data_IF_311764948950
#
_entry.id   IF_311764948950
#
_cell.length_a   1.000
_cell.length_b   1.000
_cell.length_c   1.000
_cell.angle_alpha   90.00
_cell.angle_beta   90.00
_cell.angle_gamma   90.00
#
_symmetry.space_group_name_H-M   'P 1'
#
loop_
_entity.id
_entity.type
_entity.pdbx_description
1 polymer ?
#
# COMPACT_ATOMS: atom_id res chain seq x y z
N UNK A 1 -37.31 -12.72 -7.49
CA UNK A 1 -36.37 -12.65 -6.98
C UNK A 1 -35.11 -12.72 -7.67
N UNK A 2 -34.66 -11.94 -8.55
CA UNK A 2 -33.90 -11.74 -9.45
C UNK A 2 -33.27 -10.04 -9.74
N UNK A 3 -33.57 -9.20 -8.95
CA UNK A 3 -32.54 -8.11 -9.07
C UNK A 3 -31.65 -7.55 -7.91
N UNK A 4 -30.95 -8.18 -7.41
CA UNK A 4 -30.04 -7.67 -6.43
C UNK A 4 -28.71 -8.36 -6.86
N UNK A 5 -28.44 -8.76 -8.28
CA UNK A 5 -26.84 -9.55 -8.82
C UNK A 5 -26.69 -8.45 -9.47
N UNK A 6 -27.26 -7.75 -10.20
CA UNK A 6 -26.86 -6.77 -10.70
C UNK A 6 -25.57 -5.60 -10.89
N UNK A 7 -26.21 -5.07 -8.97
CA UNK A 7 -25.45 -4.22 -8.52
C UNK A 7 -23.84 -3.97 -8.77
N UNK A 8 -23.90 -5.57 -8.16
CA UNK A 8 -21.84 -5.80 -7.54
C UNK A 8 -21.05 -6.28 -8.92
N UNK A 9 -21.55 -6.49 -9.98
CA UNK A 9 -21.21 -6.75 -11.47
C UNK A 9 -20.52 -5.32 -11.99
N UNK A 10 -21.18 -4.86 -11.47
CA UNK A 10 -21.45 -2.95 -12.56
C UNK A 10 -20.01 -2.66 -11.47
N UNK A 11 -20.20 -2.45 -10.44
CA UNK A 11 -18.92 -1.74 -9.69
C UNK A 11 -17.88 -1.93 -9.78
N UNK A 12 -17.22 -3.48 -9.89
CA UNK A 12 -16.48 -4.13 -10.29
C UNK A 12 -15.50 -3.88 -11.34
N UNK A 13 -16.22 -3.80 -12.28
CA UNK A 13 -16.31 -3.28 -13.98
C UNK A 13 -15.68 -1.79 -13.82
N UNK A 14 -16.15 -0.62 -13.25
CA UNK A 14 -16.05 0.17 -13.45
C UNK A 14 -14.78 0.82 -12.26
N UNK A 15 -14.52 0.17 -11.33
CA UNK A 15 -13.55 0.37 -10.91
C UNK A 15 -12.18 -0.57 -11.53
N UNK A 16 -12.36 -1.25 -11.82
CA UNK A 16 -11.50 -1.86 -12.41
C UNK A 16 -11.19 -1.14 -14.12
N UNK A 17 -12.32 -0.59 -14.65
CA UNK A 17 -11.88 0.18 -15.73
C UNK A 17 -11.15 1.60 -15.62
N UNK A 18 -11.30 2.05 -14.17
CA UNK A 18 -10.73 3.39 -14.20
C UNK A 18 -8.83 3.15 -13.61
N UNK A 19 -8.65 1.85 -12.85
CA UNK A 19 -7.64 1.49 -12.98
C UNK A 19 -6.74 0.60 -13.72
N UNK A 20 -7.49 0.01 -14.86
CA UNK A 20 -6.85 -0.37 -15.84
C UNK A 20 -6.92 0.80 -17.04
N UNK A 21 -7.59 2.11 -16.62
CA UNK A 21 -7.26 3.03 -17.67
C UNK A 21 -6.25 3.91 -17.62
N UNK A 22 -5.80 3.75 -16.20
CA UNK A 22 -4.94 4.54 -16.19
C UNK A 22 -3.54 3.36 -16.38
N UNK A 23 -3.40 2.39 -15.94
CA UNK A 23 -2.02 1.44 -15.93
C UNK A 23 -2.43 1.46 -17.84
N UNK A 24 -3.14 1.44 -18.59
CA UNK A 24 -2.84 1.54 -20.06
C UNK A 24 -2.64 1.95 -20.82
N UNK A 25 -2.61 3.71 -19.90
CA UNK A 25 -1.68 5.03 -20.39
C UNK A 25 -0.36 4.94 -20.72
N UNK A 26 0.36 4.31 -20.02
CA UNK A 26 1.71 3.97 -19.74
C UNK A 26 2.06 3.22 -20.29
N UNK A 27 1.62 1.55 -20.82
CA UNK A 27 1.94 0.48 -21.37
C UNK A 27 1.94 0.40 -22.75
N UNK A 28 1.63 2.30 -23.34
CA UNK A 28 1.80 2.53 -25.20
C UNK A 28 3.05 2.89 -24.93
N UNK A 29 4.12 2.96 -24.23
CA UNK A 29 5.07 3.54 -24.70
C UNK A 29 6.36 2.28 -25.03
N UNK A 30 6.34 1.54 -24.39
CA UNK A 30 7.39 0.60 -23.84
C UNK A 30 7.25 -1.17 -25.43
N UNK A 31 7.01 -0.81 -26.24
CA UNK A 31 7.28 -2.39 -27.22
C UNK A 31 8.28 -1.92 -27.51
N UNK A 32 9.26 -2.08 -27.77
CA UNK A 32 10.77 -2.28 -28.14
C UNK A 32 12.00 -3.07 -27.33
N UNK A 33 12.06 -3.81 -27.61
CA UNK A 33 13.74 -4.61 -27.34
C UNK A 33 14.06 -5.05 -26.40
N UNK A 34 13.43 -6.79 -25.91
CA UNK A 34 14.13 -7.71 -25.70
C UNK A 34 15.48 -8.51 -25.81
N UNK A 35 16.80 -8.18 -25.39
CA UNK A 35 17.69 -8.79 -25.97
C UNK A 35 18.06 -9.27 -24.50
N UNK A 36 18.34 -11.03 -25.34
CA UNK A 36 19.00 -11.82 -23.90
C UNK A 36 20.53 -11.11 -23.45
N UNK A 37 21.15 -11.41 -22.38
CA UNK A 37 22.14 -11.87 -22.11
C UNK A 37 22.47 -12.37 -20.69
N UNK A 38 22.57 -13.94 -20.94
CA UNK A 38 22.90 -14.55 -19.90
C UNK A 38 24.07 -14.22 -18.58
N UNK A 39 24.62 -14.07 -17.71
CA UNK A 39 25.70 -13.97 -16.80
C UNK A 39 25.36 -15.18 -15.41
N UNK A 40 26.65 -15.74 -15.97
CA UNK A 40 26.97 -17.18 -14.78
C UNK A 40 27.17 -16.73 -13.86
N UNK A 41 27.43 -17.60 -12.53
CA UNK A 41 27.22 -16.98 -10.98
C UNK A 41 28.56 -16.58 -10.68
N UNK A 42 28.50 -16.61 -9.24
CA UNK A 42 29.60 -16.84 -8.18
C UNK A 42 29.44 -16.30 -6.36
N UNK A 43 29.65 -17.64 -5.93
CA UNK A 43 29.81 -18.06 -4.97
C UNK A 43 30.76 -16.62 -3.80
N UNK A 44 30.42 -16.42 -2.72
CA UNK A 44 31.17 -15.95 -2.06
C UNK A 44 30.63 -15.80 -0.50
N UNK A 45 30.84 -16.44 0.49
CA UNK A 45 30.39 -16.21 2.12
C UNK A 45 31.15 -15.71 2.49
N UNK A 46 30.99 -14.94 3.74
CA UNK A 46 31.76 -14.64 4.84
C UNK A 46 31.31 -14.20 6.07
N UNK A 47 31.26 -15.18 6.82
CA UNK A 47 30.71 -14.85 8.42
C UNK A 47 31.22 -13.63 9.19
N UNK A 48 30.88 -12.78 10.05
CA UNK A 48 31.85 -12.56 11.28
C UNK A 48 30.28 -12.27 12.52
N UNK A 49 30.64 -12.63 13.31
CA UNK A 49 29.94 -12.73 14.52
C UNK A 49 30.39 -11.52 15.51
N UNK A 50 29.17 -11.14 15.80
CA UNK A 50 29.48 -9.89 16.88
C UNK A 50 28.16 -9.62 17.99
N UNK A 51 28.66 -9.86 18.95
CA UNK A 51 27.79 -9.93 20.49
C UNK A 51 27.34 -8.65 20.76
N UNK A 52 25.85 -8.78 21.62
CA UNK A 52 24.86 -9.02 21.98
C UNK A 52 24.98 -7.40 23.01
N UNK A 53 24.41 -7.06 23.32
CA UNK A 53 23.38 -6.20 24.73
C UNK A 53 22.12 -6.11 24.28
N UNK A 54 21.25 -6.35 25.42
CA UNK A 54 19.88 -5.89 25.96
C UNK A 54 19.55 -5.22 26.05
N UNK A 55 18.29 -4.69 25.83
CA UNK A 55 16.98 -4.45 26.32
C UNK A 55 15.79 -3.81 25.77
N UNK A 56 14.67 -4.23 25.54
CA UNK A 56 13.63 -3.76 26.14
C UNK A 56 12.51 -3.50 25.35
N UNK A 57 11.20 -4.22 25.44
CA UNK A 57 10.11 -3.55 25.49
C UNK A 57 9.66 -3.31 23.82
N UNK A 58 8.74 -4.07 23.62
CA UNK A 58 7.55 -4.02 21.98
C UNK A 58 6.75 -2.45 22.32
N UNK A 59 7.21 -2.35 20.98
CA UNK A 59 6.56 -1.14 20.58
C UNK A 59 6.54 -1.15 19.08
N UNK A 60 5.61 -1.25 18.59
CA UNK A 60 5.34 -1.65 16.93
C UNK A 60 5.82 -1.03 16.35
N UNK A 61 6.60 -1.95 15.24
CA UNK A 61 7.89 -1.87 14.49
C UNK A 61 7.00 -0.73 12.91
N UNK A 62 6.44 -0.34 13.13
CA UNK A 62 5.76 0.48 11.92
C UNK A 62 7.23 2.18 11.88
N UNK A 63 7.63 2.20 12.58
CA UNK A 63 8.55 3.37 12.65
C UNK A 63 9.78 3.47 12.43
N UNK A 64 10.27 2.08 12.03
CA UNK A 64 11.54 1.32 11.93
C UNK A 64 11.89 1.75 11.05
N UNK A 65 11.19 1.56 9.66
CA UNK A 65 11.75 1.45 8.44
C UNK A 65 12.43 2.22 7.60
N UNK A 66 12.85 3.87 8.33
CA UNK A 66 14.21 4.28 7.74
C UNK A 66 15.19 4.53 8.28
N UNK A 67 15.64 3.69 7.78
CA UNK A 67 17.47 3.36 8.85
C UNK A 67 17.51 4.93 8.02
N UNK A 68 17.57 5.75 7.18
CA UNK A 68 18.67 7.04 6.85
C UNK A 68 17.42 7.87 7.06
N UNK A 69 17.56 9.11 8.00
CA UNK A 69 17.05 10.30 7.85
C UNK A 69 16.56 11.29 6.05
N UNK A 70 15.31 11.27 5.66
CA UNK A 70 15.23 11.68 4.49
C UNK A 70 16.23 13.06 4.36
N UNK A 71 16.48 13.80 4.90
CA UNK A 71 17.33 14.71 4.67
C UNK A 71 18.83 14.43 4.40
N UNK A 72 19.21 12.97 4.70
CA UNK A 72 20.47 12.87 4.79
C UNK A 72 20.86 11.80 3.03
N UNK A 73 19.61 11.70 3.00
CA UNK A 73 19.50 11.12 0.73
C UNK A 73 19.05 12.22 0.31
N UNK A 74 20.64 12.45 -0.66
CA UNK A 74 20.38 13.12 -2.50
C UNK A 74 19.32 13.20 -2.86
N UNK A 75 18.38 14.69 -2.63
CA UNK A 75 17.60 14.88 -4.02
C UNK A 75 18.06 15.30 -5.26
N UNK A 76 17.66 14.79 -6.51
CA UNK A 76 18.20 15.42 -7.49
C UNK A 76 16.89 16.14 -8.17
N UNK A 77 16.95 16.17 -9.52
CA UNK A 77 16.24 17.16 -10.11
C UNK A 77 14.94 16.37 -10.39
N UNK A 78 13.51 16.40 -10.02
CA UNK A 78 11.74 15.41 -10.71
C UNK A 78 12.51 15.67 -12.38
N UNK A 79 12.06 14.74 -12.50
CA UNK A 79 11.18 14.71 -14.04
C UNK A 79 9.42 14.60 -13.71
N UNK A 80 8.85 14.74 -15.17
CA UNK A 80 7.65 15.03 -14.88
C UNK A 80 7.07 13.87 -14.03
N UNK A 81 6.95 12.90 -14.65
CA UNK A 81 6.89 11.22 -13.87
C UNK A 81 6.34 11.55 -12.55
N UNK A 82 7.82 11.51 -11.93
CA UNK A 82 8.26 11.57 -10.70
C UNK A 82 7.03 12.89 -10.00
N UNK A 83 7.29 13.94 -10.56
CA UNK A 83 5.93 15.04 -10.27
C UNK A 83 4.63 14.64 -9.99
N UNK A 84 4.18 13.98 -11.45
CA UNK A 84 3.19 13.62 -11.17
C UNK A 84 2.54 12.34 -10.49
N UNK A 85 3.83 11.36 -9.82
CA UNK A 85 3.50 10.34 -9.35
C UNK A 85 3.40 10.95 -7.40
N UNK A 86 4.57 11.74 -7.06
CA UNK A 86 4.31 12.69 -6.19
C UNK A 86 2.91 13.40 -5.39
N UNK A 87 2.52 13.60 -6.53
CA UNK A 87 1.16 15.01 -6.46
C UNK A 87 0.42 13.04 -6.13
N UNK A 88 0.12 12.57 -6.80
CA UNK A 88 -1.02 11.31 -6.81
C UNK A 88 -0.65 10.49 -5.75
N UNK A 89 0.28 9.89 -5.78
CA UNK A 89 0.51 9.35 -3.94
C UNK A 89 -0.08 9.78 -3.30
N UNK A 90 0.43 11.10 -2.94
CA UNK A 90 -0.70 12.03 -1.64
C UNK A 90 -1.94 12.12 -1.83
N UNK A 91 -2.78 12.10 -2.69
CA UNK A 91 -4.10 11.81 -3.04
C UNK A 91 -4.54 10.71 -2.79
N UNK A 92 -3.88 9.52 -3.34
CA UNK A 92 -4.24 8.34 -2.87
C UNK A 92 -3.99 7.31 -1.37
N UNK A 93 -3.08 8.23 -0.45
CA UNK A 93 -2.92 7.97 0.93
C UNK A 93 -3.78 8.72 1.75
N UNK A 94 -4.29 9.76 1.16
CA UNK A 94 -5.35 10.67 1.67
C UNK A 94 -6.78 9.75 1.45
N UNK A 95 -7.20 9.21 0.55
CA UNK A 95 -8.57 8.31 -0.15
C UNK A 95 -8.01 7.23 0.61
N UNK A 96 -7.52 6.84 1.02
CA UNK A 96 -7.18 5.87 1.80
C UNK A 96 -7.55 5.93 3.19
N UNK A 97 -6.53 7.18 4.36
CA UNK A 97 -7.19 8.02 5.42
C UNK A 97 -8.20 8.08 5.37
N UNK A 98 -8.85 8.79 3.83
CA UNK A 98 -10.09 9.02 4.22
C UNK A 98 -11.43 8.49 4.57
N UNK A 99 -11.46 6.81 3.88
CA UNK A 99 -12.18 5.92 3.68
C UNK A 99 -12.32 4.91 4.91
N UNK A 100 -10.94 4.74 5.33
CA UNK A 100 -10.99 4.48 6.31
C UNK A 100 -11.92 4.75 7.84
N UNK A 101 -11.72 6.17 7.62
CA UNK A 101 -11.87 7.16 9.01
C UNK A 101 -13.85 7.32 8.32
N UNK A 102 -13.91 7.33 7.38
CA UNK A 102 -15.46 7.36 7.19
C UNK A 102 -16.58 5.93 7.44
N UNK A 103 -15.70 4.94 7.12
CA UNK A 103 -16.21 3.36 7.11
C UNK A 103 -16.16 3.13 8.42
N UNK A 104 -14.74 3.56 9.18
CA UNK A 104 -14.38 3.21 10.70
C UNK A 104 -15.87 3.90 11.45
N UNK A 105 -16.30 4.72 11.20
CA UNK A 105 -17.21 5.76 11.80
C UNK A 105 -18.45 5.15 12.22
N UNK A 106 -18.84 4.05 11.08
CA UNK A 106 -20.05 3.33 10.47
C UNK A 106 -20.14 2.10 11.49
N UNK A 107 -18.82 1.47 10.98
CA UNK A 107 -18.65 -0.28 11.60
C UNK A 107 -17.60 0.09 13.31
N UNK A 108 -17.79 1.09 13.63
CA UNK A 108 -16.68 0.66 15.10
C UNK A 108 -15.84 -0.60 15.14
N UNK A 109 -15.15 -0.71 14.26
CA UNK A 109 -14.13 -1.53 14.22
C UNK A 109 -12.44 -0.70 14.36
N UNK A 110 -11.81 -1.35 15.02
CA UNK A 110 -10.53 -0.81 15.54
C UNK A 110 -9.24 -0.70 14.51
N UNK A 111 -10.10 -2.12 13.63
CA UNK A 111 -8.96 -2.18 11.83
C UNK A 111 -8.95 -0.91 11.41
N UNK A 112 -10.01 -0.32 11.14
CA UNK A 112 -10.44 0.76 9.85
C UNK A 112 -9.34 2.25 10.76
N UNK A 113 -9.46 2.50 12.24
CA UNK A 113 -9.12 3.45 12.95
C UNK A 113 -7.33 3.28 12.79
N UNK A 114 -6.86 2.09 13.40
CA UNK A 114 -5.54 1.91 13.33
C UNK A 114 -4.83 1.97 11.83
N UNK A 115 -5.35 1.15 10.29
CA UNK A 115 -5.01 1.69 9.68
C UNK A 115 -5.22 3.11 9.22
N UNK A 116 -6.33 3.95 9.18
CA UNK A 116 -6.25 5.10 8.98
C UNK A 116 -4.96 6.09 9.49
N UNK A 117 -4.72 5.34 10.97
CA UNK A 117 -3.64 6.30 11.31
C UNK A 117 -2.41 6.29 10.65
N UNK A 118 -2.20 5.11 10.49
CA UNK A 118 -0.72 4.77 9.37
C UNK A 118 -1.12 5.01 7.85
N UNK A 119 -2.20 5.37 7.36
CA UNK A 119 -2.00 6.13 6.15
C UNK A 119 -2.13 7.53 6.23
N UNK A 120 -2.25 8.31 7.59
CA UNK A 120 -1.72 9.57 7.80
C UNK A 120 -0.29 9.49 7.67
N UNK A 121 0.41 8.69 8.75
CA UNK A 121 1.88 8.63 8.69
C UNK A 121 2.66 8.48 7.11
N UNK A 122 2.06 7.71 6.67
CA UNK A 122 2.18 7.67 4.59
C UNK A 122 1.86 8.94 3.82
N UNK A 123 0.48 9.88 4.35
CA UNK A 123 0.36 10.50 3.83
C UNK A 123 1.29 11.73 3.96
N UNK A 124 2.12 11.73 5.28
CA UNK A 124 2.88 12.49 5.99
C UNK A 124 3.70 12.56 5.45
N UNK A 125 4.73 11.26 5.09
CA UNK A 125 5.78 10.67 4.05
C UNK A 125 5.89 11.44 3.27
N UNK A 126 5.10 11.43 2.35
CA UNK A 126 4.73 11.70 1.00
C UNK A 126 4.81 13.38 0.82
N UNK A 127 3.98 13.64 1.86
CA UNK A 127 4.25 15.64 1.74
C UNK A 127 5.73 15.94 2.09
N UNK A 128 6.30 14.98 2.75
CA UNK A 128 7.78 15.79 3.29
C UNK A 128 8.19 15.87 2.15
N UNK A 129 8.42 14.69 1.05
CA UNK A 129 8.75 15.09 -0.26
C UNK A 129 8.34 16.00 -1.20
N UNK A 130 6.70 16.13 -0.83
CA UNK A 130 6.54 17.60 -1.55
C UNK A 130 6.86 18.81 -1.33
N UNK A 131 6.93 18.88 0.18
CA UNK A 131 7.79 19.95 0.75
C UNK A 131 9.24 20.49 0.33
N UNK A 132 10.29 18.89 -0.03
CA UNK A 132 11.74 19.11 -0.04
C UNK A 132 11.75 19.64 -1.48
N UNK A 133 10.56 19.26 -2.77
CA UNK A 133 10.74 19.05 -3.83
C UNK A 133 10.18 20.76 -4.48
N UNK A 134 9.48 21.54 -3.32
CA UNK A 134 8.94 22.73 -3.51
C UNK A 134 7.52 22.50 -3.91
N UNK A 135 6.45 21.34 -3.98
CA UNK A 135 5.42 21.08 -5.04
C UNK A 135 4.37 21.68 -3.72
N UNK A 136 3.84 21.97 -4.34
CA UNK A 136 2.21 22.48 -3.39
C UNK A 136 1.43 20.81 -3.16
N UNK A 137 0.54 20.18 -2.01
CA UNK A 137 -0.20 19.30 -2.59
C UNK A 137 -1.32 20.07 -3.36
N UNK A 138 -1.91 19.18 -3.74
CA UNK A 138 -2.83 18.88 -4.57
C UNK A 138 -4.15 19.78 -4.30
N UNK A 139 -4.38 19.22 -3.07
CA UNK A 139 -5.92 20.39 -2.67
C UNK A 139 -5.67 20.32 -1.07
N UNK A 140 -6.31 20.82 -0.19
CA UNK A 140 -6.22 21.44 0.92
C UNK A 140 -6.78 19.76 1.66
N UNK A 141 -6.25 19.51 3.16
CA UNK A 141 -6.81 18.50 3.47
C UNK A 141 -8.52 18.46 4.05
N UNK A 142 -9.05 18.76 3.37
CA UNK A 142 -10.43 18.26 3.31
C UNK A 142 -10.80 16.84 3.43
N UNK A 143 -11.66 15.96 4.58
CA UNK A 143 -12.15 14.75 4.31
C UNK A 143 -12.89 14.64 2.94
N UNK A 144 -12.22 13.54 2.24
CA UNK A 144 -13.65 13.00 0.88
C UNK A 144 -13.11 14.30 -0.19
N UNK A 145 -12.49 15.24 -0.26
CA UNK A 145 -12.32 16.37 -1.22
C UNK A 145 -10.81 15.59 -2.07
N UNK A 146 -10.88 15.82 -3.17
CA UNK A 146 -10.15 14.90 -3.88
C UNK A 146 -9.53 16.25 -5.36
N UNK A 147 -8.16 16.88 -5.82
CA UNK A 147 -8.00 17.37 -6.98
C UNK A 147 -8.40 16.58 -8.53
N UNK A 148 -7.77 15.09 -8.38
CA UNK A 148 -8.06 14.18 -9.39
C UNK A 148 -9.25 13.64 -9.33
N UNK A 149 -9.83 13.85 -10.29
CA UNK A 149 -11.32 13.53 -10.84
C UNK A 149 -11.78 12.14 -10.60
N UNK A 150 -10.71 10.96 -10.85
CA UNK A 150 -10.41 9.57 -10.79
C UNK A 150 -10.49 9.24 -9.73
N UNK A 151 -9.95 9.89 -8.69
CA UNK A 151 -9.69 9.47 -6.89
C UNK A 151 -11.04 10.16 -6.49
N UNK A 152 -11.59 11.47 -6.70
CA UNK A 152 -13.20 11.75 -6.12
C UNK A 152 -14.05 10.54 -6.30
N UNK A 153 -14.00 10.04 -7.89
CA UNK A 153 -15.07 9.31 -8.04
C UNK A 153 -14.95 7.94 -7.28
N UNK A 154 -13.69 7.89 -7.35
CA UNK A 154 -13.50 6.52 -6.26
C UNK A 154 -13.69 6.56 -5.45
N UNK A 155 -13.47 7.35 -4.33
CA UNK A 155 -13.58 7.40 -3.03
C UNK A 155 -15.36 7.39 -2.71
N UNK A 156 -16.04 8.06 -3.69
CA UNK A 156 -17.52 8.04 -3.39
C UNK A 156 -18.23 6.76 -4.14
N UNK A 157 -17.33 5.81 -4.84
CA UNK A 157 -17.99 4.71 -4.52
C UNK A 157 -17.41 3.72 -3.91
N UNK A 158 -16.07 3.68 -3.26
CA UNK A 158 -15.84 2.71 -2.33
C UNK A 158 -16.77 3.25 -1.00
N UNK A 159 -17.51 4.64 -0.80
CA UNK A 159 -17.89 4.68 0.69
C UNK A 159 -19.54 3.96 -0.02
N UNK A 160 -19.69 4.46 -0.87
CA UNK A 160 -21.29 3.56 -0.88
C UNK A 160 -21.13 2.35 -1.06
N UNK A 161 -19.84 1.45 -1.45
CA UNK A 161 -19.90 0.00 -1.17
C UNK A 161 -19.33 -0.46 0.16
N UNK A 162 -18.55 0.60 0.92
CA UNK A 162 -18.42 -0.14 2.25
C UNK A 162 -19.66 -0.15 3.08
N UNK A 163 -20.41 1.28 2.58
CA UNK A 163 -21.67 1.52 3.45
C UNK A 163 -22.82 -0.04 3.51
N UNK A 164 -22.88 -0.63 2.51
CA UNK A 164 -23.27 -1.93 2.09
C UNK A 164 -23.20 -2.87 3.34
N UNK A 165 -21.87 -3.25 4.15
CA UNK A 165 -22.27 -4.21 5.36
C UNK A 165 -20.66 -3.93 5.75
N UNK A 166 -20.90 -4.60 6.78
CA UNK A 166 -19.17 -4.81 7.71
C UNK A 166 -18.35 -5.44 6.22
N UNK A 167 -18.82 -6.80 6.32
CA UNK A 167 -17.91 -7.21 5.33
C UNK A 167 -17.54 -6.72 3.84
N UNK A 168 -18.43 -5.94 3.36
CA UNK A 168 -17.99 -5.11 2.43
C UNK A 168 -17.16 -3.82 2.38
N UNK A 169 -17.36 -3.08 3.97
CA UNK A 169 -16.18 -2.05 4.07
C UNK A 169 -15.07 -2.88 4.26
N UNK A 170 -14.66 -4.16 4.84
CA UNK A 170 -13.62 -5.23 4.89
C UNK A 170 -13.09 -5.16 3.31
N UNK A 171 -13.67 -5.58 2.47
CA UNK A 171 -13.07 -6.03 0.98
C UNK A 171 -12.98 -4.45 0.61
N UNK A 172 -13.78 -3.47 0.75
CA UNK A 172 -13.32 -1.67 0.28
C UNK A 172 -11.56 -1.82 0.60
N UNK A 173 -11.36 -2.07 1.94
CA UNK A 173 -10.24 -1.76 2.83
C UNK A 173 -9.63 -2.58 2.05
N UNK A 174 -9.00 -3.92 2.02
CA UNK A 174 -8.45 -5.08 1.27
C UNK A 174 -8.20 -3.84 -0.46
N UNK A 175 -9.05 -4.06 -1.11
CA UNK A 175 -8.96 -3.41 -2.54
C UNK A 175 -8.11 -1.93 -2.57
N UNK A 176 -8.22 -1.14 -1.89
CA UNK A 176 -7.91 0.41 -1.71
C UNK A 176 -6.26 -0.49 -1.40
N UNK A 177 -6.13 -1.48 -0.58
CA UNK A 177 -4.72 -2.05 -0.25
C UNK A 177 -3.92 -2.22 -1.99
N UNK A 178 -4.68 -3.08 -2.19
CA UNK A 178 -4.11 -3.84 -3.88
C UNK A 178 -3.77 -2.93 -4.79
N UNK A 179 -4.83 -2.05 -5.09
CA UNK A 179 -4.80 -0.50 -5.50
C UNK A 179 -3.02 0.62 -4.94
N UNK A 180 -3.25 0.45 -3.94
CA UNK A 180 -2.16 0.80 -3.83
C UNK A 180 -1.05 0.35 -3.92
N UNK A 181 -0.32 -0.59 -3.46
CA UNK A 181 0.35 -1.95 -3.72
C UNK A 181 1.06 -2.13 -5.45
N UNK A 182 -0.17 -1.69 -6.08
CA UNK A 182 0.03 -1.86 -7.64
C UNK A 182 0.81 -0.63 -8.11
N UNK A 183 0.01 0.66 -7.77
CA UNK A 183 0.54 1.84 -7.94
C UNK A 183 2.03 2.42 -7.46
N UNK A 184 2.30 1.92 -6.37
CA UNK A 184 3.31 1.72 -5.90
C UNK A 184 4.61 1.15 -6.32
N UNK A 185 4.22 0.00 -6.67
CA UNK A 185 5.18 -0.83 -7.79
C UNK A 185 5.70 0.03 -8.84
N UNK A 186 4.53 0.42 -9.71
CA UNK A 186 4.95 1.03 -11.04
C UNK A 186 5.90 2.24 -11.03
N UNK A 187 5.11 2.84 -9.84
CA UNK A 187 6.04 4.29 -9.66
C UNK A 187 7.54 3.73 -9.44
N UNK A 188 7.37 3.03 -8.42
CA UNK A 188 9.13 2.92 -7.95
C UNK A 188 9.85 2.15 -8.72
N UNK A 189 9.09 1.60 -10.38
CA UNK A 189 10.03 1.49 -11.27
C UNK A 189 10.06 2.64 -12.36
N UNK A 190 9.60 3.81 -12.36
CA UNK A 190 9.85 4.72 -12.80
C UNK A 190 10.50 5.95 -12.10
N UNK A 191 11.26 6.04 -11.24
CA UNK A 191 11.92 6.60 -10.51
C UNK A 191 13.58 6.23 -10.25
N UNK A 192 14.46 7.19 -10.40
CA UNK A 192 15.95 6.86 -9.75
C UNK A 192 16.09 7.44 -8.76
N UNK A 193 14.97 8.54 -8.22
CA UNK A 193 15.07 9.25 -6.67
C UNK A 193 15.29 8.57 -6.21
N UNK A 194 16.80 8.02 -5.19
CA UNK A 194 16.86 7.51 -3.86
C UNK A 194 15.86 8.08 -2.64
N UNK A 195 15.77 9.22 -2.28
CA UNK A 195 14.53 9.76 -2.15
C UNK A 195 13.30 9.19 -1.65
N UNK A 196 12.59 9.62 -3.15
CA UNK A 196 11.33 8.87 -3.22
C UNK A 196 11.33 7.29 -3.13
N UNK A 197 12.54 6.75 -3.51
CA UNK A 197 12.62 5.19 -3.19
C UNK A 197 12.32 4.50 -2.17
N UNK A 198 13.05 5.47 -1.36
CA UNK A 198 12.95 5.28 0.18
C UNK A 198 11.81 5.42 0.67
N UNK A 199 10.58 6.54 0.64
CA UNK A 199 9.62 6.49 0.84
C UNK A 199 8.53 5.57 -0.11
N UNK A 200 8.82 5.47 -0.97
CA UNK A 200 7.57 4.75 -1.61
C UNK A 200 7.88 3.30 -1.35
N UNK A 201 9.30 2.78 -1.29
CA UNK A 201 9.31 1.07 -0.34
C UNK A 201 8.88 1.01 1.03
N UNK A 202 9.00 2.16 1.93
CA UNK A 202 7.94 2.27 3.72
C UNK A 202 7.07 1.85 3.31
N UNK A 203 6.14 2.72 2.39
CA UNK A 203 4.61 2.79 2.17
C UNK A 203 4.12 1.46 1.60
N UNK A 204 5.13 0.84 0.90
CA UNK A 204 4.58 -0.60 0.16
C UNK A 204 4.56 -1.30 1.27
N UNK A 205 5.82 -1.56 1.81
CA UNK A 205 5.88 -2.19 3.14
C UNK A 205 4.94 -2.02 4.04
N UNK A 206 4.23 -1.01 4.39
CA UNK A 206 2.82 -1.00 5.08
C UNK A 206 1.87 -1.33 4.49
N UNK A 207 1.39 -1.13 3.45
CA UNK A 207 0.32 -1.48 2.41
C UNK A 207 0.36 -2.90 2.61
N UNK A 208 1.48 -3.70 2.54
CA UNK A 208 1.83 -4.76 2.62
C UNK A 208 0.89 -5.33 3.56
N UNK A 209 0.95 -4.88 5.10
CA UNK A 209 0.67 -5.03 6.02
C UNK A 209 -0.51 -5.02 6.68
N UNK A 210 -1.12 -3.91 6.08
CA UNK A 210 -2.61 -3.43 6.05
C UNK A 210 -3.26 -4.54 4.83
N UNK A 211 -2.92 -5.07 3.75
CA UNK A 211 -3.41 -5.96 3.07
C UNK A 211 -3.74 -7.30 3.68
N UNK A 212 -2.65 -7.48 4.25
CA UNK A 212 -3.11 -8.94 5.24
C UNK A 212 -3.69 -8.85 6.27
N UNK A 213 -4.01 -7.52 7.11
CA UNK A 213 -4.92 -7.18 8.30
C UNK A 213 -6.22 -7.16 7.91
N UNK A 214 -6.32 -6.83 6.58
CA UNK A 214 -7.80 -6.85 6.10
C UNK A 214 -8.66 -8.05 5.29
N UNK A 215 -7.45 -8.92 5.09
CA UNK A 215 -8.04 -10.36 4.23
C UNK A 215 -7.58 -11.06 5.41
N UNK A 216 -7.12 -11.12 6.61
CA UNK A 216 -7.72 -11.72 7.81
C UNK A 216 -8.60 -11.87 8.50
N UNK A 217 -9.11 -10.56 8.83
CA UNK A 217 -10.64 -9.75 9.16
C UNK A 217 -11.38 -10.30 8.28
N UNK A 218 -11.37 -10.29 6.86
CA UNK A 218 -12.34 -11.11 6.26
C UNK A 218 -12.73 -12.05 6.19
N UNK A 219 -11.55 -13.04 6.50
CA UNK A 219 -11.77 -14.70 6.68
C UNK A 219 -11.79 -14.92 8.06
N UNK A 220 -11.42 -13.95 8.97
CA UNK A 220 -12.70 -14.20 10.53
C UNK A 220 -13.94 -14.04 10.87
N UNK A 221 -14.37 -12.89 9.50
CA UNK A 221 -16.01 -12.60 9.53
C UNK A 221 -16.70 -13.45 8.28
N UNK A 222 -16.36 -13.57 7.34
CA UNK A 222 -17.16 -14.68 6.03
C UNK A 222 -16.50 -16.28 6.39
N UNK A 223 -15.99 -16.57 7.25
CA UNK A 223 -15.55 -18.31 7.47
C UNK A 223 -14.92 -18.59 5.75
N UNK A 224 -14.52 -17.79 5.06
CA UNK A 224 -13.54 -17.89 3.66
C UNK A 224 -12.69 -17.06 3.83
N UNK A 225 -11.55 -17.95 2.73
CA UNK A 225 -10.11 -17.33 2.77
C UNK A 225 -10.29 -15.93 1.26
N UNK A 226 -9.84 -15.00 1.96
CA UNK A 226 -9.82 -13.69 1.11
C UNK A 226 -9.19 -14.28 -0.67
N UNK A 227 -9.89 -13.45 -1.27
CA UNK A 227 -9.10 -13.74 -3.17
C UNK A 227 -8.69 -12.39 -3.45
N UNK A 228 -8.08 -11.96 -3.91
CA UNK A 228 -7.65 -10.84 -4.41
C UNK A 228 -8.79 -9.83 -5.73
N UNK A 229 -8.83 -8.47 -5.71
CA UNK A 229 -9.58 -8.37 -6.49
C UNK A 229 -9.21 -7.28 -7.42
N UNK A 230 -8.19 -6.88 -7.21
CA UNK A 230 -7.35 -6.26 -8.54
C UNK A 230 -5.52 -6.87 -8.86
N UNK A 231 -5.12 -7.56 -7.99
CA UNK A 231 -3.64 -8.16 -8.00
C UNK A 231 -3.83 -9.69 -8.68
N UNK A 232 -2.73 -10.14 -8.79
CA UNK A 232 -3.35 -11.33 -9.24
C UNK A 232 -3.28 -12.41 -8.22
N UNK A 233 -3.82 -13.90 -8.19
CA UNK A 233 -3.30 -14.54 -6.97
C UNK A 233 -1.56 -14.72 -6.35
N UNK A 234 -1.25 -15.14 -7.50
CA UNK A 234 0.03 -15.66 -6.89
C UNK A 234 1.19 -14.14 -6.53
N UNK A 235 0.35 -12.88 -6.78
CA UNK A 235 1.13 -11.85 -6.38
C UNK A 235 0.97 -11.30 -4.92
N UNK A 236 -0.70 -11.69 -4.80
CA UNK A 236 -0.95 -11.84 -3.17
C UNK A 236 -0.31 -13.12 -2.31
N UNK A 237 -0.20 -14.23 -2.97
CA UNK A 237 0.54 -15.23 -1.91
C UNK A 237 1.69 -14.87 -1.95
N UNK A 238 2.62 -14.07 -2.47
CA UNK A 238 4.09 -13.95 -2.47
C UNK A 238 4.01 -12.79 -1.24
N UNK A 239 2.75 -11.82 -1.30
CA UNK A 239 3.23 -10.82 0.06
C UNK A 239 2.29 -11.22 1.32
N UNK A 240 0.93 -12.35 0.90
CA UNK A 240 1.23 -13.16 2.56
C UNK A 240 1.95 -13.44 3.48
N UNK A 241 2.87 -14.53 2.14
CA UNK A 241 4.14 -15.48 2.71
C UNK A 241 5.54 -14.24 2.99
N UNK A 242 5.82 -13.14 2.75
CA UNK A 242 6.12 -12.51 3.18
C UNK A 242 6.68 -11.74 4.16
N UNK A 243 5.19 -11.48 4.76
CA UNK A 243 5.09 -11.13 6.08
C UNK A 243 5.31 -12.13 7.17
N UNK A 244 4.86 -13.08 7.19
CA UNK A 244 5.11 -14.31 8.00
C UNK A 244 6.30 -14.57 8.67
N UNK A 245 7.42 -14.94 7.56
CA UNK A 245 8.75 -14.72 7.62
C UNK A 245 9.44 -14.25 8.90
N UNK A 246 8.62 -12.77 8.82
CA UNK A 246 9.78 -11.77 9.79
C UNK A 246 9.16 -12.04 11.35
N UNK A 247 8.38 -12.79 11.59
CA UNK A 247 7.24 -13.53 13.05
C UNK A 247 8.01 -14.82 13.75
N UNK A 248 8.93 -15.46 13.34
CA UNK A 248 9.54 -16.71 13.96
C UNK A 248 10.82 -16.45 15.23
N UNK A 249 10.12 -15.57 15.96
CA UNK A 249 11.14 -15.28 17.44
C UNK A 249 10.76 -16.43 17.82
N UNK A 250 11.64 -17.49 18.48
CA UNK A 250 11.76 -18.67 18.45
C UNK A 250 11.50 -19.03 20.31
N UNK A 251 10.12 -19.15 20.64
CA UNK A 251 9.67 -20.04 21.79
C UNK A 251 10.17 -20.50 22.44
N UNK A 252 11.49 -20.74 22.78
CA UNK A 252 12.22 -22.18 23.36
C UNK A 252 11.84 -22.47 24.77
N UNK A 253 10.71 -23.12 24.90
CA UNK A 253 10.59 -23.34 26.52
C UNK A 253 11.41 -24.53 27.03
N UNK A 254 11.65 -23.45 28.07
CA UNK A 254 13.23 -24.06 28.79
C UNK A 254 12.39 -24.90 30.11
N UNK A 255 12.19 -26.58 29.80
CA UNK A 255 11.63 -27.26 31.07
C UNK A 255 12.82 -27.78 32.01
N UNK A 256 12.46 -26.77 33.18
CA UNK A 256 13.17 -27.36 34.38
C UNK A 256 12.68 -28.10 35.19
N UNK A 257 13.39 -29.43 35.53
CA UNK A 257 13.08 -30.27 36.72
C UNK A 257 12.97 -29.82 37.77
#
# INVERSE_FOLDING_TARGET
MIKKITGIAILVVVVGLLVFGAINRTSAMFEEEAETTEIRGGNGGYGNSGELTEDSEGLSDEHALVSTPLALVPAGELNQAETDALLFMWEEEKLARDVYTTLGAVWTKPLFGNIAASEQVHMDSVKDLLDRYGLAAPTDDVAGVFANAELQALYTQLIAQGNLSELEAIKVGAAIEEIDILDLQERLAQTDQADIQQVFNALLSGSYNHLNSFAANYTNLSGSVYVPQYMSQAEYDSIATSTTSGGQGSGRGGRRR
#
